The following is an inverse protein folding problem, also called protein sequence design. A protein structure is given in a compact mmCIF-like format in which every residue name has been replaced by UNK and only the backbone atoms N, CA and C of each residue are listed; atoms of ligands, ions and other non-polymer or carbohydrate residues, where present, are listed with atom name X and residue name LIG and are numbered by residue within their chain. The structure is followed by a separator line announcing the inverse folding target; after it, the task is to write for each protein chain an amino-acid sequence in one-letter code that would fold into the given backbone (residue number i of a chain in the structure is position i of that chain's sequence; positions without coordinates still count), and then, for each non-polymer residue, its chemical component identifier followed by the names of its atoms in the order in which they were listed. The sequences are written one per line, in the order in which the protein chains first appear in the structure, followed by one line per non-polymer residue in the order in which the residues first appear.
data_IF_104024734898
#
_entry.id   IF_104024734898
#
_cell.length_a   1.000
_cell.length_b   1.000
_cell.length_c   1.000
_cell.angle_alpha   90.00
_cell.angle_beta   90.00
_cell.angle_gamma   90.00
#
_symmetry.space_group_name_H-M   'P 1'
#
loop_
_entity.id
_entity.type
_entity.pdbx_description
1 polymer ?
#
# COMPACT_ATOMS: atom_id res chain seq x y z
N UNK A 1 15.15 20.77 3.89
CA UNK A 1 14.74 21.61 2.68
C UNK A 1 16.05 22.35 2.40
N UNK A 2 16.97 23.57 3.72
CA UNK A 2 18.15 24.21 3.34
C UNK A 2 19.33 23.06 2.31
N UNK A 3 19.61 21.80 2.85
CA UNK A 3 20.76 21.20 1.90
C UNK A 3 20.47 21.00 0.64
N UNK A 4 19.21 20.77 0.28
CA UNK A 4 18.13 19.99 -0.79
C UNK A 4 18.32 21.75 -1.66
N UNK A 5 18.08 22.72 -1.30
CA UNK A 5 18.24 24.20 -2.01
C UNK A 5 19.29 24.29 -2.39
N UNK A 6 20.44 23.99 -1.66
CA UNK A 6 21.60 24.17 -1.82
C UNK A 6 22.52 23.59 -2.60
N UNK A 7 22.04 22.03 -2.97
CA UNK A 7 22.71 20.91 -3.52
C UNK A 7 21.89 21.22 -5.04
N UNK A 8 20.81 21.97 -5.11
CA UNK A 8 19.56 22.38 -6.54
C UNK A 8 19.82 23.69 -7.04
N UNK A 9 20.84 24.27 -6.63
CA UNK A 9 21.21 25.66 -6.81
C UNK A 9 19.93 26.76 -6.67
N UNK A 10 18.75 26.47 -6.08
CA UNK A 10 17.68 27.49 -5.79
C UNK A 10 17.27 28.06 -4.80
N UNK A 11 16.39 28.45 -4.65
CA UNK A 11 16.04 29.03 -3.45
C UNK A 11 15.61 28.56 -2.41
N UNK A 12 15.18 28.38 -1.15
CA UNK A 12 14.39 27.71 0.03
C UNK A 12 12.61 28.01 -0.38
N UNK A 13 12.77 28.90 -0.96
CA UNK A 13 11.34 29.84 -0.94
C UNK A 13 10.59 28.81 -2.40
N UNK A 14 11.85 28.61 -3.06
CA UNK A 14 11.00 28.34 -4.94
C UNK A 14 11.09 26.68 -4.15
N UNK A 15 11.99 26.11 -3.58
CA UNK A 15 11.39 24.79 -2.99
C UNK A 15 9.67 24.13 -2.21
N UNK A 16 9.73 25.40 -0.89
CA UNK A 16 8.71 25.41 0.02
C UNK A 16 7.15 25.50 -1.23
N UNK A 17 7.26 26.13 -2.28
CA UNK A 17 6.07 26.44 -2.65
C UNK A 17 5.86 24.70 -3.46
N UNK A 18 6.86 23.83 -3.61
CA UNK A 18 6.43 23.10 -4.35
C UNK A 18 6.12 21.60 -3.48
N UNK A 19 6.56 22.02 -2.67
CA UNK A 19 7.02 20.87 -1.55
C UNK A 19 7.08 21.45 -0.37
N UNK A 20 6.02 21.25 0.51
CA UNK A 20 5.54 22.27 2.19
C UNK A 20 6.76 21.55 3.08
N UNK A 21 7.22 19.95 2.58
CA UNK A 21 7.79 20.08 4.17
C UNK A 21 9.09 18.82 3.13
N UNK A 22 10.48 18.72 3.95
CA UNK A 22 11.52 17.58 3.16
C UNK A 22 10.78 16.70 3.18
N UNK A 23 9.67 15.97 3.88
CA UNK A 23 9.20 14.53 3.55
C UNK A 23 8.23 14.77 1.97
N UNK A 24 7.64 15.63 1.93
CA UNK A 24 7.39 15.67 0.44
C UNK A 24 8.15 15.52 -0.54
N UNK A 25 9.45 16.10 -0.38
CA UNK A 25 10.61 15.96 -1.52
C UNK A 25 11.15 14.24 -1.80
N UNK A 26 10.86 13.45 0.00
CA UNK A 26 11.51 12.73 0.12
C UNK A 26 10.53 11.09 -0.98
N UNK A 27 8.98 11.70 -0.46
CA UNK A 27 8.06 11.35 -1.37
C UNK A 27 8.13 11.20 -2.49
N UNK A 28 8.41 12.11 -3.30
CA UNK A 28 8.08 12.41 -4.73
C UNK A 28 9.30 11.40 -5.67
N UNK A 29 10.57 11.44 -4.56
CA UNK A 29 11.42 10.35 -5.39
C UNK A 29 11.78 9.09 -5.07
N UNK A 30 10.57 9.14 -3.50
CA UNK A 30 10.00 7.93 -3.42
C UNK A 30 9.32 7.33 -4.81
N UNK A 31 8.04 7.96 -4.92
CA UNK A 31 7.24 7.49 -5.85
C UNK A 31 7.80 7.05 -7.12
N UNK A 32 8.95 7.98 -8.09
CA UNK A 32 9.84 7.93 -8.87
C UNK A 32 10.53 6.82 -9.02
N UNK A 33 11.05 5.96 -7.60
CA UNK A 33 12.11 5.08 -7.49
C UNK A 33 11.14 3.81 -7.26
N UNK A 34 10.22 3.82 -7.28
CA UNK A 34 9.23 2.67 -6.69
C UNK A 34 8.20 2.40 -8.04
N UNK A 35 8.57 2.81 -9.23
CA UNK A 35 7.23 2.76 -10.07
C UNK A 35 7.32 0.87 -10.56
N UNK A 36 6.69 0.29 -9.60
CA UNK A 36 5.95 -1.03 -9.68
C UNK A 36 4.50 -0.81 -10.78
N UNK A 37 4.99 -1.55 -11.66
CA UNK A 37 3.62 -1.77 -12.64
C UNK A 37 2.11 -2.23 -11.49
N UNK A 38 1.06 -2.56 -12.64
CA UNK A 38 -0.33 -2.94 -12.04
C UNK A 38 0.26 -4.03 -10.78
N UNK A 39 -0.13 -3.74 -9.39
CA UNK A 39 -0.34 -4.74 -8.57
C UNK A 39 -0.68 -6.51 -8.88
N UNK A 40 -2.19 -5.85 -9.95
CA UNK A 40 -2.73 -6.99 -10.27
C UNK A 40 -2.45 -7.56 -12.01
N UNK A 41 -2.41 -8.93 -12.00
CA UNK A 41 -2.23 -8.82 -13.59
C UNK A 41 -3.38 -8.39 -14.78
N UNK A 42 -4.87 -8.52 -13.96
CA UNK A 42 -6.42 -8.48 -14.48
C UNK A 42 -6.61 -9.94 -14.32
N UNK A 43 -6.16 -10.74 -13.88
CA UNK A 43 -6.67 -12.10 -14.14
C UNK A 43 -8.16 -12.11 -13.68
N UNK A 44 -8.74 -13.55 -13.92
CA UNK A 44 -9.86 -13.97 -13.00
C UNK A 44 -10.13 -14.17 -12.09
N UNK A 45 -8.98 -14.68 -11.72
CA UNK A 45 -8.58 -15.51 -10.02
C UNK A 45 -8.49 -14.64 -9.38
N UNK A 46 -9.34 -14.20 -8.78
CA UNK A 46 -9.32 -13.39 -7.18
C UNK A 46 -8.58 -13.85 -6.26
N UNK A 47 -8.62 -15.07 -5.56
CA UNK A 47 -7.80 -15.41 -4.58
C UNK A 47 -6.46 -15.51 -4.90
N UNK A 48 -6.14 -15.90 -6.45
CA UNK A 48 -4.58 -16.20 -6.60
C UNK A 48 -3.83 -14.13 -6.89
N UNK A 49 -5.18 -13.35 -6.93
CA UNK A 49 -4.49 -12.49 -7.67
C UNK A 49 -3.95 -11.28 -6.11
N UNK A 50 -5.38 -11.58 -4.93
CA UNK A 50 -5.06 -11.07 -3.73
C UNK A 50 -3.84 -11.73 -2.77
N UNK A 51 -3.60 -13.15 -3.00
CA UNK A 51 -2.04 -13.50 -2.81
C UNK A 51 -0.91 -12.81 -3.42
N UNK A 52 -1.07 -12.77 -4.78
CA UNK A 52 0.27 -12.69 -5.54
C UNK A 52 0.18 -10.82 -5.41
N UNK A 53 -0.50 -9.88 -4.78
CA UNK A 53 -0.45 -8.73 -4.15
C UNK A 53 0.01 -8.89 -2.55
N UNK A 54 -0.42 -9.51 -1.51
CA UNK A 54 -0.29 -10.01 -0.38
C UNK A 54 1.33 -10.04 -0.67
N UNK A 55 2.32 -11.35 -1.37
CA UNK A 55 3.44 -11.50 -1.72
C UNK A 55 4.08 -9.79 -1.95
N UNK A 56 3.18 -9.16 -3.20
CA UNK A 56 4.02 -8.08 -3.58
C UNK A 56 4.36 -7.10 -2.69
N UNK A 57 3.64 -7.11 -1.11
CA UNK A 57 3.56 -6.01 -0.12
C UNK A 57 5.11 -6.60 0.60
N UNK A 58 5.33 -7.73 1.07
CA UNK A 58 6.09 -8.21 1.24
C UNK A 58 7.44 -8.43 0.42
N UNK A 59 7.40 -8.40 -0.49
CA UNK A 59 8.42 -8.42 -1.54
C UNK A 59 8.62 -6.47 -1.14
N UNK A 60 8.31 -6.10 -1.32
CA UNK A 60 8.21 -4.32 -1.12
C UNK A 60 9.11 -4.04 -0.25
N UNK A 61 7.91 -4.31 0.60
CA UNK A 61 8.08 -3.15 2.55
C UNK A 61 9.14 -4.73 3.17
N UNK A 62 9.27 -5.19 3.23
CA UNK A 62 9.80 -6.33 4.04
C UNK A 62 11.12 -6.42 3.49
N UNK A 63 11.62 -7.10 2.21
CA UNK A 63 12.61 -7.48 1.55
C UNK A 63 13.33 -6.40 1.09
N UNK A 64 12.83 -5.63 0.01
CA UNK A 64 12.77 -4.28 -0.85
C UNK A 64 13.42 -3.43 -0.18
N UNK A 65 14.65 -2.53 -1.01
CA UNK A 65 15.18 -1.44 -0.50
C UNK A 65 14.23 -0.05 -0.34
N UNK A 66 13.02 -0.26 -0.80
CA UNK A 66 11.87 0.63 -0.90
C UNK A 66 11.16 0.99 0.58
N UNK A 67 11.14 -0.36 1.81
CA UNK A 67 10.70 -0.51 2.55
C UNK A 67 11.07 0.36 3.94
N UNK A 68 12.25 0.25 4.38
CA UNK A 68 12.45 1.69 5.18
C UNK A 68 12.18 2.88 5.23
N UNK A 69 12.34 3.25 3.54
CA UNK A 69 11.78 4.56 3.10
C UNK A 69 10.31 4.71 2.94
N UNK A 70 9.61 3.80 3.03
CA UNK A 70 8.07 3.90 3.38
C UNK A 70 7.58 4.01 4.71
N UNK A 71 8.03 3.49 5.60
CA UNK A 71 8.38 3.40 6.95
C UNK A 71 8.23 4.11 7.28
N UNK A 72 9.54 5.07 7.20
CA UNK A 72 10.08 6.85 7.86
C UNK A 72 8.95 7.84 7.49
N UNK A 73 8.49 7.12 6.14
CA UNK A 73 7.34 8.02 5.35
C UNK A 73 6.10 8.38 6.21
N UNK A 74 5.55 6.84 6.38
CA UNK A 74 4.18 6.47 7.39
C UNK A 74 4.54 7.10 8.59
N UNK A 75 5.75 7.45 8.99
CA UNK A 75 5.83 8.13 10.66
C UNK A 75 5.87 9.17 10.23
N UNK A 76 6.33 9.99 9.43
CA UNK A 76 6.51 11.33 9.20
C UNK A 76 5.20 12.04 8.97
N UNK A 77 3.98 11.22 8.24
CA UNK A 77 2.65 11.42 8.03
C UNK A 77 1.74 11.81 9.28
N UNK A 78 2.58 11.18 10.23
CA UNK A 78 1.39 11.01 11.39
C UNK A 78 1.55 12.41 11.70
N UNK A 79 2.15 13.45 11.69
CA UNK A 79 2.73 14.45 12.21
C UNK A 79 2.37 15.80 11.14
N UNK A 80 2.49 15.47 9.71
CA UNK A 80 2.28 16.44 8.34
C UNK A 80 1.35 15.96 7.71
N UNK A 81 0.08 16.53 7.96
CA UNK A 81 -1.02 16.15 7.10
C UNK A 81 -1.18 16.11 5.64
N UNK A 82 -0.33 17.25 5.07
CA UNK A 82 -0.52 17.44 3.59
C UNK A 82 0.79 16.21 3.01
N UNK A 83 1.96 15.52 4.11
CA UNK A 83 2.46 14.02 3.39
C UNK A 83 1.28 13.42 3.23
N UNK A 84 0.46 13.05 4.42
CA UNK A 84 -0.36 12.18 4.73
C UNK A 84 -0.85 12.37 3.64
N UNK A 85 -2.05 13.10 3.45
CA UNK A 85 -2.87 13.35 2.03
C UNK A 85 -2.07 13.13 1.23
N UNK A 86 -0.81 13.57 0.50
CA UNK A 86 0.03 13.37 -0.64
C UNK A 86 0.07 11.50 -0.51
N UNK A 87 0.30 10.82 0.33
CA UNK A 87 0.47 9.31 0.63
C UNK A 87 -0.53 8.63 0.11
N UNK A 88 -2.19 9.28 0.95
CA UNK A 88 -2.84 8.61 0.65
C UNK A 88 -3.03 8.44 -1.23
N UNK A 89 -3.29 9.95 -1.64
CA UNK A 89 -4.04 10.29 -3.03
C UNK A 89 -2.95 9.43 -3.78
N UNK A 90 -1.40 9.42 -3.55
CA UNK A 90 -0.66 9.02 -4.77
C UNK A 90 -0.10 7.57 -4.71
N UNK A 91 -0.19 6.64 -3.47
CA UNK A 91 0.57 5.81 -2.78
C UNK A 91 -0.32 4.54 -2.88
N UNK A 92 -1.76 5.19 -1.89
CA UNK A 92 -2.19 4.42 -0.94
C UNK A 92 -3.18 3.73 -2.07
N UNK A 93 -4.00 4.97 -2.51
CA UNK A 93 -5.43 4.89 -3.31
C UNK A 93 -5.47 3.87 -4.38
N UNK A 94 -4.06 4.62 -5.40
CA UNK A 94 -3.58 3.19 -6.65
C UNK A 94 -4.40 2.32 -6.78
N UNK A 95 -3.57 1.78 -5.23
CA UNK A 95 -3.56 0.31 -5.44
C UNK A 95 -5.01 -0.42 -4.66
N UNK A 96 -5.45 0.59 -3.74
CA UNK A 96 -6.64 -0.06 -3.21
C UNK A 96 -7.36 0.01 -4.29
N UNK A 97 -7.64 1.20 -5.35
CA UNK A 97 -8.69 0.88 -6.20
C UNK A 97 -8.31 0.01 -7.43
N UNK A 98 -6.89 -1.02 -8.25
CA UNK A 98 -7.17 -2.25 -8.57
C UNK A 98 -7.93 -3.10 -7.62
N UNK A 99 -7.56 -2.86 -6.46
CA UNK A 99 -7.79 -4.51 -5.78
C UNK A 99 -9.58 -4.28 -5.42
N UNK A 100 -9.99 -3.41 -5.25
CA UNK A 100 -11.51 -2.95 -5.69
C UNK A 100 -12.40 -3.25 -6.77
N UNK A 101 -11.51 -3.10 -8.09
CA UNK A 101 -12.37 -3.39 -8.85
C UNK A 101 -11.67 -5.14 -9.48
N UNK A 102 -11.22 -5.65 -9.01
CA UNK A 102 -10.78 -7.11 -8.97
C UNK A 102 -12.02 -7.96 -7.63
N UNK A 103 -12.24 -6.98 -6.86
CA UNK A 103 -12.94 -7.65 -6.09
C UNK A 103 -14.56 -7.35 -6.35
N UNK A 104 -14.58 -6.52 -7.33
CA UNK A 104 -16.07 -6.53 -7.77
C UNK A 104 -16.51 -7.38 -9.31
N UNK A 105 -15.48 -7.75 -9.83
CA UNK A 105 -15.77 -8.44 -10.66
C UNK A 105 -15.81 -10.08 -9.98
N UNK A 106 -14.84 -10.10 -8.96
CA UNK A 106 -15.02 -11.09 -8.02
C UNK A 106 -16.45 -11.44 -7.75
N UNK A 107 -17.33 -10.93 -6.85
CA UNK A 107 -18.49 -10.64 -6.31
C UNK A 107 -19.94 -10.54 -7.61
N UNK A 108 -19.80 -10.02 -8.91
CA UNK A 108 -19.75 -10.21 -9.99
C UNK A 108 -20.58 -11.48 -10.10
N UNK A 109 -19.30 -12.23 -10.31
CA UNK A 109 -18.77 -13.73 -10.33
C UNK A 109 -19.26 -14.76 -9.17
N UNK A 110 -19.61 -14.19 -8.41
CA UNK A 110 -19.98 -14.71 -7.13
C UNK A 110 -19.20 -15.71 -6.43
N UNK A 111 -17.87 -15.60 -6.71
CA UNK A 111 -16.63 -15.61 -6.15
C UNK A 111 -16.54 -15.13 -4.62
N UNK A 112 -16.88 -14.08 -4.42
CA UNK A 112 -17.01 -13.02 -3.68
C UNK A 112 -18.58 -12.58 -2.98
N UNK A 113 -18.68 -12.99 -1.49
CA UNK A 113 -20.10 -12.21 -0.81
C UNK A 113 -20.12 -11.05 -1.70
N UNK A 114 -21.66 -10.27 -1.61
CA UNK A 114 -21.87 -9.01 -1.97
C UNK A 114 -21.92 -8.05 -1.27
N UNK A 115 -22.10 -8.70 0.36
CA UNK A 115 -22.43 -7.85 1.09
C UNK A 115 -21.03 -6.75 1.84
N UNK A 116 -19.80 -7.53 0.86
CA UNK A 116 -18.65 -7.07 1.88
C UNK A 116 -18.23 -5.56 1.07
N UNK A 117 -18.21 -4.92 2.00
CA UNK A 117 -17.26 -3.70 1.16
C UNK A 117 -16.05 -3.94 1.15
N UNK A 118 -15.29 -3.37 0.18
CA UNK A 118 -13.97 -3.65 -0.94
C UNK A 118 -12.59 -3.12 0.01
N UNK A 119 -13.11 -1.79 0.79
CA UNK A 119 -12.15 -1.67 1.62
C UNK A 119 -11.89 -1.94 2.77
N UNK A 120 -12.77 -2.85 3.67
CA UNK A 120 -12.80 -3.52 4.46
C UNK A 120 -12.13 -5.08 4.24
N UNK A 121 -12.32 -5.39 2.90
CA UNK A 121 -12.43 -6.90 2.54
C UNK A 121 -10.49 -6.58 2.05
N UNK A 122 -9.91 -5.06 1.90
CA UNK A 122 -8.40 -5.34 1.97
C UNK A 122 -7.99 -4.94 3.21
N UNK A 123 -8.80 -4.15 4.63
CA UNK A 123 -7.77 -4.25 5.57
C UNK A 123 -8.05 -5.71 6.19
N UNK A 124 -8.95 -6.35 6.07
CA UNK A 124 -8.60 -7.76 6.57
C UNK A 124 -7.66 -8.73 6.25
N UNK A 125 -7.24 -8.04 4.82
CA UNK A 125 -5.41 -8.74 4.68
C UNK A 125 -4.52 -7.36 4.75
N UNK A 126 -4.45 -6.64 4.43
CA UNK A 126 -3.19 -5.57 4.94
C UNK A 126 -2.88 -4.93 5.91
N UNK A 127 -4.12 -4.62 6.65
CA UNK A 127 -4.17 -4.10 7.84
C UNK A 127 -2.90 -5.21 9.02
N UNK A 128 -3.01 -6.56 8.90
CA UNK A 128 -2.43 -7.12 9.59
C UNK A 128 -0.71 -7.08 9.45
N UNK A 129 -0.48 -7.24 7.89
CA UNK A 129 0.40 -7.29 7.47
C UNK A 129 1.28 -5.69 7.99
N UNK A 130 0.53 -4.25 7.73
CA UNK A 130 1.31 -3.47 8.38
C UNK A 130 1.63 -3.17 9.30
N UNK A 131 0.32 -3.70 10.66
CA UNK A 131 0.80 -3.58 11.93
C UNK A 131 2.08 -4.45 12.27
N UNK A 132 2.00 -5.42 11.35
CA UNK A 132 3.67 -6.33 11.94
C UNK A 132 4.59 -5.67 11.49
N UNK A 133 4.77 -4.80 10.38
CA UNK A 133 5.67 -3.87 9.42
C UNK A 133 5.79 -2.74 10.62
N UNK A 134 4.91 -2.34 11.17
CA UNK A 134 4.74 -0.55 11.62
C UNK A 134 5.02 -0.52 13.18
N UNK A 135 4.43 -1.72 13.66
CA UNK A 135 4.00 -2.16 15.29
C UNK A 135 4.68 -2.87 15.85
N UNK A 136 4.01 -3.98 15.73
CA UNK A 136 4.52 -5.15 16.53
C UNK A 136 6.00 -5.68 16.26
N UNK A 137 6.60 -5.37 14.97
CA UNK A 137 8.00 -5.65 14.68
C UNK A 137 7.98 -7.35 14.49
N UNK A 138 6.62 -8.24 14.05
CA UNK A 138 6.81 -9.36 14.09
C UNK A 138 7.34 -9.74 12.48
N UNK A 139 7.91 -10.70 12.58
CA UNK A 139 8.39 -11.39 10.85
C UNK A 139 6.63 -11.01 9.95
N UNK A 140 7.49 -10.41 8.87
CA UNK A 140 6.20 -10.74 8.03
C UNK A 140 6.62 -11.66 6.72
N UNK A 141 6.98 -12.86 6.80
CA UNK A 141 7.50 -14.34 6.26
C UNK A 141 6.63 -14.62 5.06
N UNK A 142 6.61 -15.86 4.16
CA UNK A 142 5.18 -16.26 3.86
C UNK A 142 4.29 -16.85 4.15
N UNK A 143 4.97 -17.53 5.22
CA UNK A 143 3.65 -18.49 5.20
C UNK A 143 2.79 -17.74 6.69
N UNK A 144 2.89 -16.82 7.15
CA UNK A 144 1.93 -15.59 7.72
C UNK A 144 1.68 -14.51 6.67
N UNK A 145 2.61 -14.16 5.60
CA UNK A 145 1.37 -13.92 4.30
C UNK A 145 0.00 -14.45 3.76
N UNK A 146 0.66 -15.81 3.71
CA UNK A 146 -0.68 -16.89 3.25
C UNK A 146 -1.68 -16.99 4.33
N UNK A 147 -1.60 -17.50 5.66
CA UNK A 147 -2.23 -17.52 6.34
C UNK A 147 -3.44 -16.59 6.55
N UNK A 148 -2.95 -14.90 6.53
CA UNK A 148 -3.50 -13.69 6.34
C UNK A 148 -4.60 -13.55 5.06
N UNK A 149 -3.64 -14.05 4.24
CA UNK A 149 -4.91 -13.96 2.68
C UNK A 149 -5.97 -15.13 2.66
N UNK A 150 -5.31 -16.19 3.46
CA UNK A 150 -6.59 -17.70 3.54
C UNK A 150 -7.65 -17.22 4.77
N UNK A 151 -7.39 -16.70 6.02
CA UNK A 151 -7.85 -16.00 6.70
C UNK A 151 -9.50 -15.14 6.28
N UNK A 152 -8.47 -14.14 4.94
CA UNK A 152 -9.45 -13.00 4.40
C UNK A 152 -10.55 -14.08 3.57
N UNK A 153 -9.90 -14.49 2.76
CA UNK A 153 -10.84 -14.92 1.67
C UNK A 153 -11.50 -16.17 2.09
N UNK A 154 -11.60 -16.82 3.81
CA UNK A 154 -12.74 -17.73 4.00
C UNK A 154 -13.48 -16.60 4.70
N UNK A 155 -13.40 -15.86 5.03
CA UNK A 155 -14.45 -13.97 5.56
C UNK A 155 -15.30 -13.77 4.09
N UNK A 156 -14.48 -13.57 3.04
CA UNK A 156 -14.93 -13.07 1.83
C UNK A 156 -16.03 -14.43 1.02
N UNK A 157 -15.42 -15.47 1.45
CA UNK A 157 -16.09 -16.82 0.31
C UNK A 157 -17.61 -16.62 0.97
N UNK A 158 -18.53 -17.01 -0.26
CA UNK A 158 -20.04 -16.97 0.72
C UNK A 158 -20.19 -18.17 1.20
N UNK A 159 -21.06 -18.13 2.30
CA UNK A 159 -21.35 -19.10 3.42
C UNK A 159 -22.41 -19.83 2.58
N UNK A 160 -21.93 -21.29 2.34
CA UNK A 160 -23.14 -22.21 1.88
C UNK A 160 -24.15 -22.69 2.73
N UNK A 161 -25.25 -21.90 2.61
CA UNK A 161 -26.30 -22.72 3.60
C UNK A 161 -26.94 -23.60 3.08
#
# INVERSE_FOLDING_TARGET
MGAIAARAGVGRQTLYRWWPSKAAVVFEVFLEKTNIGPFLDGGKDFPAQLRAFAHGFRTLYVEGPAGTRLRELIGAAQTDPDLARAMVEQWFEPRRAQVRQALRAAQEAGVVRADVAADTALDLVFAPLHYRLLVSGQPVDAEYVNAVVDLGLAALTPQVS
#
